data_IF_117216165470
#
_entry.id   IF_117216165470
#
_cell.length_a   1.000
_cell.length_b   1.000
_cell.length_c   1.000
_cell.angle_alpha   90.00
_cell.angle_beta   90.00
_cell.angle_gamma   90.00
#
_symmetry.space_group_name_H-M   'P 1'
#
loop_
_entity.id
_entity.type
_entity.pdbx_description
1 polymer ?
#
# COMPACT_ATOMS: atom_id res chain seq x y z
N UNK A 1 10.00 -3.34 -4.48
CA UNK A 1 10.69 -2.66 -3.49
C UNK A 1 11.53 -1.50 -4.12
N UNK A 2 12.86 -2.22 -4.86
CA UNK A 2 13.85 -0.80 -5.58
C UNK A 2 12.98 0.33 -6.31
N UNK A 3 12.27 -0.35 -7.05
CA UNK A 3 11.27 0.69 -7.97
C UNK A 3 10.50 1.97 -6.59
N UNK A 4 9.83 1.51 -6.15
CA UNK A 4 9.61 2.30 -5.12
C UNK A 4 9.96 2.93 -4.07
N UNK A 5 11.12 2.91 -3.83
CA UNK A 5 12.11 3.12 -2.95
C UNK A 5 13.11 4.37 -3.54
N UNK A 6 13.39 4.36 -5.02
CA UNK A 6 13.84 5.44 -6.39
C UNK A 6 12.70 5.91 -6.96
N UNK A 7 11.34 6.35 -6.16
CA UNK A 7 10.45 7.02 -6.54
C UNK A 7 10.20 6.90 -8.03
N UNK A 8 10.37 5.29 -8.94
CA UNK A 8 10.45 5.43 -9.99
C UNK A 8 8.72 4.81 -10.08
N UNK A 9 8.24 4.91 -11.57
CA UNK A 9 6.72 4.66 -11.58
C UNK A 9 7.07 2.86 -11.38
N UNK A 10 5.61 2.24 -10.72
CA UNK A 10 5.72 0.49 -10.69
C UNK A 10 4.72 0.17 -9.72
N UNK A 11 3.96 -0.69 -9.95
CA UNK A 11 3.39 -1.64 -8.59
C UNK A 11 3.58 -1.95 -7.26
N UNK A 12 3.26 -0.75 -6.75
CA UNK A 12 3.36 -1.13 -4.85
C UNK A 12 2.90 -2.63 -4.88
N UNK A 13 3.45 -2.68 -3.63
CA UNK A 13 2.40 -3.84 -3.28
C UNK A 13 0.51 -3.66 -2.76
N UNK A 14 -0.24 -4.89 -2.57
CA UNK A 14 -0.95 -4.26 -3.21
C UNK A 14 -1.96 -4.16 -1.40
N UNK A 15 -0.97 -5.09 -0.61
CA UNK A 15 -1.63 -4.91 0.97
C UNK A 15 -1.16 -3.49 1.55
N UNK A 16 0.32 -3.29 1.60
CA UNK A 16 0.63 -1.88 1.53
C UNK A 16 0.16 -0.47 0.65
N UNK A 17 -0.07 -0.62 -0.52
CA UNK A 17 -1.42 0.42 -1.16
C UNK A 17 -2.76 0.78 -0.12
N UNK A 18 -3.20 -0.91 -0.05
CA UNK A 18 -4.40 -0.87 0.69
C UNK A 18 -4.43 -0.22 2.49
N UNK A 19 -3.19 -0.29 2.85
CA UNK A 19 -3.07 0.15 4.42
C UNK A 19 -2.77 1.87 4.20
N UNK A 20 -2.31 2.09 3.20
CA UNK A 20 -2.39 4.07 3.20
C UNK A 20 -3.54 4.19 2.65
N UNK A 21 -4.17 3.54 2.00
CA UNK A 21 -5.85 4.20 0.89
C UNK A 21 -6.48 4.21 2.24
N UNK A 22 -6.79 3.02 3.12
CA UNK A 22 -7.42 3.35 3.81
C UNK A 22 -7.34 4.28 4.92
N UNK A 23 -5.62 4.62 5.44
CA UNK A 23 -5.42 5.62 6.25
C UNK A 23 -5.85 6.91 5.54
N UNK A 24 -5.40 7.22 3.89
CA UNK A 24 -5.68 8.60 3.49
C UNK A 24 -7.47 8.89 3.64
N UNK A 25 -8.01 8.33 3.14
CA UNK A 25 -9.57 7.67 3.48
C UNK A 25 -10.34 8.04 4.37
N UNK A 26 -9.16 7.76 5.50
CA UNK A 26 -9.55 8.33 7.19
C UNK A 26 -9.81 9.98 7.31
N UNK A 27 -9.21 10.67 6.63
CA UNK A 27 -9.15 11.84 6.60
C UNK A 27 -8.05 12.44 7.67
N UNK A 28 -7.24 11.15 8.30
CA UNK A 28 -5.96 11.54 9.14
C UNK A 28 -4.61 12.33 8.60
N UNK A 29 -4.26 13.50 9.43
CA UNK A 29 -3.37 13.69 8.70
C UNK A 29 -1.99 13.52 8.58
N UNK A 30 -1.41 12.98 7.46
CA UNK A 30 -0.10 12.09 7.41
C UNK A 30 1.15 13.16 7.39
N UNK A 31 0.99 14.29 6.64
CA UNK A 31 2.51 15.08 6.53
C UNK A 31 2.03 15.57 8.05
N UNK A 32 3.83 15.78 8.33
CA UNK A 32 4.28 16.05 9.77
C UNK A 32 4.17 14.98 11.34
N UNK A 33 3.10 13.74 10.78
CA UNK A 33 2.72 13.11 11.41
C UNK A 33 3.83 12.00 12.24
N UNK A 34 3.88 11.85 13.57
CA UNK A 34 4.45 10.78 13.87
C UNK A 34 3.92 8.69 13.69
N UNK A 35 4.73 8.29 13.14
CA UNK A 35 3.81 7.21 12.54
C UNK A 35 4.98 6.02 12.85
N UNK A 36 4.00 4.70 13.21
CA UNK A 36 4.84 3.57 13.59
C UNK A 36 3.81 2.37 12.61
N UNK A 37 5.07 2.13 12.41
CA UNK A 37 5.01 0.80 11.61
C UNK A 37 5.57 -0.31 11.96
N UNK A 38 4.80 -1.46 12.74
CA UNK A 38 5.05 -2.49 13.17
C UNK A 38 5.06 -3.36 12.62
N UNK A 39 6.11 -4.40 12.31
CA UNK A 39 6.18 -5.26 11.11
C UNK A 39 7.28 -4.71 9.73
N UNK A 40 8.28 -5.56 9.77
CA UNK A 40 9.16 -4.82 8.70
C UNK A 40 9.33 -6.19 7.41
N UNK A 41 8.01 -6.88 6.75
CA UNK A 41 7.99 -7.61 6.46
C UNK A 41 8.32 -7.34 4.78
N UNK A 42 9.41 -7.54 3.71
CA UNK A 42 9.57 -6.67 2.16
C UNK A 42 8.11 -6.35 1.43
N UNK A 43 6.75 -6.97 2.14
CA UNK A 43 5.53 -6.97 1.19
C UNK A 43 4.73 -5.94 1.65
N UNK A 44 4.72 -5.74 3.40
CA UNK A 44 3.70 -4.99 3.67
C UNK A 44 4.61 -3.98 4.63
N UNK A 45 5.02 -4.15 5.72
CA UNK A 45 5.55 -3.04 6.48
C UNK A 45 6.92 -2.20 6.28
N UNK A 46 7.83 -2.86 5.26
CA UNK A 46 8.98 -1.84 4.84
C UNK A 46 7.96 -1.33 3.77
N UNK A 47 7.34 -1.10 2.69
CA UNK A 47 6.49 -1.02 1.28
C UNK A 47 5.57 0.32 2.33
N UNK A 48 4.93 0.15 3.27
CA UNK A 48 4.17 1.16 4.04
C UNK A 48 5.06 1.90 4.83
N UNK A 49 5.65 2.03 5.62
CA UNK A 49 7.09 2.90 6.45
C UNK A 49 7.33 3.66 5.25
N UNK A 50 7.87 3.23 4.07
CA UNK A 50 8.52 4.07 2.81
C UNK A 50 7.81 4.81 2.15
N UNK A 51 6.66 4.27 1.80
CA UNK A 51 4.88 5.59 1.66
C UNK A 51 5.15 6.31 2.35
N UNK A 52 4.48 6.11 3.70
CA UNK A 52 4.59 7.09 4.87
C UNK A 52 5.69 8.23 4.99
N UNK A 53 6.57 7.81 5.11
CA UNK A 53 8.13 8.38 5.14
C UNK A 53 7.75 9.78 3.38
N UNK A 54 7.16 9.01 2.31
CA UNK A 54 7.15 9.59 1.12
C UNK A 54 6.33 10.67 1.58
N UNK A 55 5.16 10.58 2.18
CA UNK A 55 3.92 11.22 2.13
C UNK A 55 4.37 12.46 2.87
N UNK A 56 5.73 12.90 3.93
CA UNK A 56 5.96 13.29 4.34
C UNK A 56 5.57 13.22 6.44
N UNK A 57 5.35 12.14 6.73
CA UNK A 57 5.18 11.42 7.85
C UNK A 57 6.81 11.33 8.73
N UNK A 58 6.87 11.39 9.88
CA UNK A 58 8.37 10.75 10.50
C UNK A 58 7.85 9.11 11.05
N UNK A 59 9.07 8.65 10.25
CA UNK A 59 8.63 7.17 10.47
C UNK A 59 9.29 6.28 11.51
N UNK A 60 9.22 5.40 12.51
CA UNK A 60 9.14 4.39 13.34
C UNK A 60 9.12 3.65 13.09
N UNK A 61 10.07 2.54 12.50
CA UNK A 61 9.95 1.24 12.33
C UNK A 61 10.26 0.28 13.50
N UNK A 62 9.28 -0.50 13.65
CA UNK A 62 9.14 -1.76 14.87
C UNK A 62 9.11 -3.06 14.21
N UNK A 63 9.83 -4.18 15.63
CA UNK A 63 9.49 -5.31 14.81
C UNK A 63 10.02 -6.30 16.39
N UNK A 64 10.10 -7.36 15.74
CA UNK A 64 10.12 -8.57 17.50
C UNK A 64 11.37 -8.35 18.19
N UNK A 65 12.03 -7.41 18.15
CA UNK A 65 13.54 -6.84 18.93
C UNK A 65 13.05 -5.68 18.90
N UNK A 66 12.45 -4.68 18.64
CA UNK A 66 12.10 -3.77 19.48
C UNK A 66 12.30 -3.30 20.98
N UNK A 67 12.62 -3.19 21.90
CA UNK A 67 12.46 -2.48 22.81
C UNK A 67 11.83 -1.55 23.56
N UNK A 68 10.42 -2.15 24.47
CA UNK A 68 9.32 -1.40 24.36
C UNK A 68 8.86 -0.76 23.37
N UNK A 69 7.57 -1.59 22.73
CA UNK A 69 6.77 -1.38 21.41
C UNK A 69 6.11 -0.56 22.05
N UNK A 70 5.61 -0.54 23.20
CA UNK A 70 4.69 0.69 24.02
C UNK A 70 5.07 1.68 23.75
N UNK A 71 6.41 2.48 24.63
CA UNK A 71 6.73 3.56 24.49
C UNK A 71 6.53 4.50 23.02
N UNK A 72 7.01 3.71 22.15
CA UNK A 72 7.19 4.12 20.43
C UNK A 72 5.25 4.46 19.94
N UNK A 73 4.64 3.61 20.33
CA UNK A 73 3.11 3.30 19.87
C UNK A 73 2.57 4.61 20.64
N UNK A 74 2.85 4.89 22.06
CA UNK A 74 2.04 5.56 22.79
C UNK A 74 2.45 7.27 22.24
N UNK A 75 3.63 7.62 21.12
CA UNK A 75 4.13 8.90 20.82
C UNK A 75 3.32 9.04 19.27
N UNK A 76 2.81 7.71 18.63
CA UNK A 76 2.45 7.71 17.09
C UNK A 76 1.17 8.28 17.38
N UNK A 77 0.70 8.88 16.24
CA UNK A 77 -0.68 9.57 15.34
C UNK A 77 -1.21 8.51 14.69
N UNK A 78 0.02 7.83 14.03
CA UNK A 78 -0.59 6.79 12.96
C UNK A 78 0.14 5.33 13.68
N UNK A 79 -0.66 4.37 14.00
CA UNK A 79 0.20 3.16 14.14
C UNK A 79 -0.24 2.08 13.06
N UNK A 80 0.25 1.90 11.97
CA UNK A 80 0.11 0.45 11.24
C UNK A 80 0.75 -1.15 11.79
N UNK A 81 -0.26 -1.65 11.97
CA UNK A 81 0.26 -3.03 12.31
C UNK A 81 0.25 -4.25 11.47
N UNK A 82 1.36 -4.80 11.30
CA UNK A 82 1.76 -5.95 10.52
C UNK A 82 2.50 -7.52 10.70
N UNK A 83 2.46 -7.37 11.58
CA UNK A 83 3.59 -8.40 12.87
C UNK A 83 2.86 -10.28 12.64
N UNK A 84 1.53 -9.96 11.85
CA UNK A 84 1.15 -11.15 12.20
C UNK A 84 0.96 -12.13 13.75
N UNK A 85 0.68 -11.04 14.99
CA UNK A 85 0.71 -11.60 16.08
C UNK A 85 -0.63 -11.16 16.34
N UNK A 86 -1.81 -11.91 17.09
CA UNK A 86 -2.63 -11.85 17.61
C UNK A 86 -3.03 -10.74 18.61
N UNK A 87 -3.86 -9.63 19.15
CA UNK A 87 -3.72 -8.93 20.14
C UNK A 87 -2.40 -8.68 20.60
N UNK A 88 -1.10 -8.05 19.73
CA UNK A 88 -0.23 -7.44 19.92
C UNK A 88 -0.03 -6.40 20.59
N UNK A 89 -1.14 -5.49 19.87
CA UNK A 89 -1.02 -3.80 20.18
C UNK A 89 -2.61 -3.59 21.19
N UNK A 90 -2.45 -3.14 22.14
CA UNK A 90 -3.43 -3.06 23.19
C UNK A 90 -3.71 -1.59 23.20
N UNK A 91 -5.01 -1.15 23.63
CA UNK A 91 -5.34 0.39 23.88
C UNK A 91 -4.68 1.16 24.80
N UNK A 92 -3.62 0.68 25.43
CA UNK A 92 -3.15 1.24 26.52
C UNK A 92 -1.77 1.36 26.10
N UNK A 93 -1.55 1.04 25.04
CA UNK A 93 -0.10 1.04 24.11
C UNK A 93 -0.22 2.36 22.85
N UNK A 94 -1.45 2.70 22.63
CA UNK A 94 -1.94 3.94 21.93
C UNK A 94 -1.96 4.93 22.56
N UNK A 95 -1.72 6.80 21.84
CA UNK A 95 -1.86 7.57 22.12
C UNK A 95 -3.00 8.05 22.00
N UNK A 96 -3.92 8.80 22.91
CA UNK A 96 -5.23 9.20 22.54
C UNK A 96 -5.06 10.03 21.32
N UNK A 97 -6.52 9.48 20.49
CA UNK A 97 -6.48 9.89 19.14
C UNK A 97 -5.91 9.56 18.22
N UNK A 98 -5.48 8.36 18.39
CA UNK A 98 -4.21 7.77 17.31
C UNK A 98 -5.38 7.17 16.13
N UNK A 99 -5.16 6.97 15.37
CA UNK A 99 -5.12 6.07 14.05
C UNK A 99 -4.48 4.92 13.66
N UNK A 100 -5.82 3.60 13.61
CA UNK A 100 -4.88 2.83 13.58
C UNK A 100 -5.34 1.58 11.99
N UNK A 101 -4.39 1.61 12.07
CA UNK A 101 -4.77 0.22 10.80
C UNK A 101 -3.87 -1.46 10.84
N UNK A 102 -5.04 -1.74 11.06
CA UNK A 102 -4.71 -3.41 11.58
C UNK A 102 -4.74 -3.84 10.21
N UNK A 103 -3.37 -4.21 10.16
CA UNK A 103 -3.15 -5.07 8.70
C UNK A 103 -3.51 -6.45 9.13
N UNK A 104 -3.24 -6.77 10.36
CA UNK A 104 -2.98 -8.73 10.50
C UNK A 104 -4.11 -9.31 10.11
N UNK A 105 -3.69 -11.00 9.48
CA UNK A 105 -4.73 -11.30 9.68
C UNK A 105 -4.65 -12.64 10.58
N UNK A 106 -5.10 -13.47 11.31
CA UNK A 106 -4.93 -14.18 12.27
C UNK A 106 -6.02 -14.98 12.70
N UNK A 107 -5.79 -16.62 12.68
CA UNK A 107 -6.68 -17.27 12.90
C UNK A 107 -6.97 -18.08 14.51
N UNK A 108 -8.03 -17.29 14.92
CA UNK A 108 -7.98 -17.71 16.80
C UNK A 108 -9.31 -18.46 16.75
N UNK A 109 -9.55 -20.07 17.35
CA UNK A 109 -10.37 -20.59 17.28
C UNK A 109 -11.66 -20.86 16.39
N UNK A 110 -11.34 -20.59 14.97
CA UNK A 110 -11.96 -20.89 13.98
C UNK A 110 -12.30 -19.37 13.33
N UNK A 111 -11.89 -18.32 14.02
CA UNK A 111 -12.33 -17.03 13.63
C UNK A 111 -11.03 -15.61 13.07
N UNK A 112 -11.36 -14.87 12.55
CA UNK A 112 -10.32 -14.00 11.88
C UNK A 112 -10.01 -12.73 13.10
N UNK A 113 -8.95 -12.68 12.87
CA UNK A 113 -8.37 -11.50 13.83
C UNK A 113 -7.77 -11.06 13.70
N UNK A 114 -7.39 -9.45 14.04
CA UNK A 114 -5.99 -8.91 14.10
C UNK A 114 -4.83 -8.77 14.74
N UNK A 115 -3.94 -7.98 14.72
CA UNK A 115 -2.77 -7.81 15.37
C UNK A 115 -3.33 -7.11 16.48
N UNK A 116 -4.74 -6.21 16.39
CA UNK A 116 -4.75 -5.48 17.36
C UNK A 116 -5.87 -5.93 18.62
N UNK A 117 -5.57 -6.00 19.45
CA UNK A 117 -7.40 -6.38 20.75
C UNK A 117 -8.21 -4.56 19.89
N UNK A 118 -8.97 -5.09 19.22
CA UNK A 118 -9.75 -4.08 18.65
C UNK A 118 -10.92 -3.55 20.22
N UNK A 119 -11.00 -4.59 21.08
CA UNK A 119 -12.11 -3.93 21.96
C UNK A 119 -11.59 -2.83 22.99
N UNK A 120 -9.85 -2.72 23.27
CA UNK A 120 -9.76 -2.21 23.90
C UNK A 120 -8.96 -0.77 22.72
N UNK A 121 -9.02 -1.03 21.78
CA UNK A 121 -8.12 0.02 21.09
C UNK A 121 -8.92 1.05 20.74
N UNK A 122 -10.90 0.41 19.85
CA UNK A 122 -11.16 1.24 19.98
C UNK A 122 -12.21 2.57 21.09
N UNK A 123 -11.53 2.64 22.43
CA UNK A 123 -11.77 3.33 23.37
C UNK A 123 -11.09 4.37 23.27
N UNK A 124 -9.39 3.74 22.25
CA UNK A 124 -8.32 5.44 22.54
C UNK A 124 -8.54 5.73 21.23
N UNK A 125 -8.40 4.99 20.59
CA UNK A 125 -8.26 5.23 18.94
C UNK A 125 -9.29 6.51 18.23
N UNK A 126 -8.75 7.25 17.28
CA UNK A 126 -9.58 8.16 16.91
C UNK A 126 -10.68 7.50 15.86
N UNK A 127 -9.65 7.09 15.15
CA UNK A 127 -10.23 5.72 13.77
C UNK A 127 -9.39 4.02 14.11
N UNK A 128 -9.64 3.08 14.10
CA UNK A 128 -9.56 1.62 13.73
C UNK A 128 -9.81 1.04 12.70
N UNK A 129 -9.08 -0.01 12.18
CA UNK A 129 -9.96 -0.93 11.08
C UNK A 129 -10.37 -1.96 11.45
N UNK A 130 -11.45 -2.74 11.08
CA UNK A 130 -11.82 -3.93 11.66
C UNK A 130 -11.55 -5.05 11.05
N UNK A 131 -11.00 -6.22 11.89
CA UNK A 131 -10.81 -7.94 11.14
C UNK A 131 -11.18 -8.35 11.56
N UNK A 132 -11.97 -9.50 10.46
CA UNK A 132 -12.27 -8.81 9.26
C UNK A 132 -12.86 -7.43 8.49
N UNK A 133 -12.83 -7.39 7.13
CA UNK A 133 -13.77 -6.23 6.63
C UNK A 133 -13.03 -4.99 6.59
N UNK A 134 -11.50 -4.69 6.64
CA UNK A 134 -10.94 -3.39 7.03
C UNK A 134 -9.67 -3.62 5.31
N UNK A 135 -8.83 -3.91 5.86
CA UNK A 135 -7.39 -3.61 4.85
C UNK A 135 -7.55 -4.54 3.52
N UNK A 136 -8.23 -5.84 4.42
CA UNK A 136 -8.17 -7.17 3.34
C UNK A 136 -9.18 -7.07 2.10
N UNK A 137 -10.65 -6.99 2.18
CA UNK A 137 -10.83 -6.48 1.16
C UNK A 137 -10.78 -5.66 -0.04
N UNK A 138 -9.91 -4.46 0.49
CA UNK A 138 -9.43 -3.40 -0.04
C UNK A 138 -8.06 -3.96 -1.02
N UNK A 139 -6.99 -4.64 -0.34
CA UNK A 139 -5.82 -5.53 -1.12
C UNK A 139 -6.42 -6.21 -1.93
N UNK A 140 -7.60 -7.02 -2.41
CA UNK A 140 -7.97 -7.83 -3.21
C UNK A 140 -8.42 -6.25 -4.35
N UNK A 141 -9.60 -5.47 -3.95
CA UNK A 141 -9.67 -4.73 -5.11
C UNK A 141 -8.56 -3.90 -5.90
N UNK A 142 -7.66 -3.94 -4.95
CA UNK A 142 -6.16 -2.73 -5.96
C UNK A 142 -5.51 -4.15 -6.28
N UNK A 143 -5.00 -5.42 -5.99
CA UNK A 143 -4.70 -6.22 -6.62
C UNK A 143 -5.09 -6.52 -8.16
N UNK A 144 -6.04 -6.41 -8.01
CA UNK A 144 -7.49 -6.37 -9.42
C UNK A 144 -7.20 -5.24 -10.21
N UNK A 145 -7.15 -3.78 -9.62
CA UNK A 145 -6.66 -2.40 -10.50
C UNK A 145 -5.61 -2.90 -10.88
N UNK A 146 -4.16 -3.15 -10.04
CA UNK A 146 -2.97 -3.73 -10.47
C UNK A 146 -3.04 -4.25 -11.63
N UNK A 147 -3.69 -5.51 -12.08
CA UNK A 147 -3.94 -6.28 -12.89
C UNK A 147 -4.44 -5.43 -14.34
N UNK A 148 -5.79 -5.19 -14.10
CA UNK A 148 -6.20 -4.19 -15.16
C UNK A 148 -5.28 -3.26 -15.65
N UNK A 149 -4.48 -2.45 -14.68
CA UNK A 149 -3.75 -1.51 -15.29
C UNK A 149 -2.09 -2.21 -16.16
N UNK A 150 -1.89 -3.20 -15.52
CA UNK A 150 -0.51 -3.75 -16.22
C UNK A 150 -1.29 -4.21 -17.59
N UNK A 151 -2.44 -5.29 -17.63
CA UNK A 151 -3.09 -5.53 -19.08
C UNK A 151 -3.12 -4.48 -19.92
N UNK A 152 -3.80 -3.23 -19.46
CA UNK A 152 -3.63 -1.95 -20.22
C UNK A 152 -2.13 -1.08 -20.68
N UNK A 153 -1.48 -1.39 -19.84
CA UNK A 153 -0.18 -1.01 -20.25
C UNK A 153 0.74 -1.80 -21.70
N UNK A 154 0.31 -3.27 -21.53
CA UNK A 154 0.78 -4.50 -22.47
C UNK A 154 0.05 -4.51 -23.51
N UNK A 155 -1.03 -3.67 -23.64
CA UNK A 155 -2.07 -3.53 -24.92
C UNK A 155 -1.31 -2.10 -25.30
N UNK A 156 -1.09 -1.35 -25.02
CA UNK A 156 -0.65 0.43 -25.29
C UNK A 156 0.81 -0.07 -26.05
N UNK A 157 1.64 -0.48 -25.65
CA UNK A 157 2.78 -1.34 -25.81
C UNK A 157 3.30 -1.67 -27.00
N UNK A 158 2.30 -2.81 -27.39
CA UNK A 158 2.25 -3.78 -28.65
C UNK A 158 1.76 -2.49 -29.59
N UNK A 159 0.56 -1.65 -29.50
CA UNK A 159 -0.10 -0.89 -30.41
C UNK A 159 0.98 0.60 -30.93
N UNK A 160 1.77 0.49 -29.79
CA UNK A 160 3.03 1.67 -30.64
C UNK A 160 4.32 0.41 -31.13
N UNK A 161 4.28 -0.02 -31.67
CA UNK A 161 5.56 -1.66 -31.90
C UNK A 161 4.71 -1.79 -33.22
N UNK A 162 3.75 -1.61 -33.77
CA UNK A 162 3.28 -1.92 -35.28
C UNK A 162 4.09 -1.15 -36.13
N UNK A 163 5.32 -1.43 -37.31
CA UNK A 163 5.62 -1.16 -38.01
C UNK A 163 4.91 -0.15 -39.12
N UNK A 164 5.01 0.71 -39.17
CA UNK A 164 4.24 1.98 -40.12
C UNK A 164 4.61 1.51 -41.21
N UNK A 165 3.69 0.87 -41.86
CA UNK A 165 3.21 0.24 -43.37
C UNK A 165 3.97 1.78 -44.33
N UNK A 166 4.98 1.74 -44.96
CA UNK A 166 5.47 2.68 -45.60
C UNK A 166 4.24 2.70 -47.00
N UNK A 167 3.55 3.80 -47.17
CA UNK A 167 2.57 4.19 -47.91
C UNK A 167 3.20 3.61 -49.65
N UNK A 168 2.83 2.95 -50.02
CA UNK A 168 3.57 2.15 -51.33
C UNK A 168 2.93 3.34 -52.34
N UNK A 169 4.74 3.30 -53.31
CA UNK A 169 4.53 4.42 -53.70
C UNK A 169 3.20 3.90 -55.19
N UNK A 170 2.92 5.35 -55.71
CA UNK A 170 1.94 5.61 -56.84
C UNK A 170 2.92 5.11 -58.13
N UNK A 171 2.32 4.07 -58.95
CA UNK A 171 2.89 3.61 -60.15
C UNK A 171 2.69 4.76 -61.06
N UNK A 172 4.42 4.98 -60.92
CA UNK A 172 4.67 6.25 -62.38
C UNK A 172 4.45 5.83 -63.57
N UNK A 173 3.48 6.49 -64.00
CA UNK A 173 2.59 6.91 -65.33
C UNK A 173 4.31 6.59 -66.42
N UNK A 174 4.57 5.80 -67.34
CA UNK A 174 5.49 6.05 -68.32
C UNK A 174 4.68 7.22 -69.05
N UNK A 175 6.29 7.51 -69.62
CA UNK A 175 6.57 8.30 -70.84
C UNK A 175 6.33 7.86 -72.27
N UNK A 176 5.79 8.17 -72.93
CA UNK A 176 5.47 7.84 -74.14
C UNK A 176 7.10 8.35 -74.94
N UNK A 177 7.22 7.03 -75.77
CA UNK A 177 8.97 7.07 -76.22
C UNK A 177 8.75 7.94 -77.40
N UNK A 178 10.03 8.45 -77.64
CA UNK A 178 9.91 9.62 -78.89
C UNK A 178 10.21 8.61 -80.32
N UNK A 179 9.66 9.53 -81.13
CA UNK A 179 9.98 8.95 -82.86
C UNK A 179 11.35 9.56 -83.43
#
# INVERSE_FOLDING_TARGET
AGLLRLGFEGFVPATAHAALEVLERSGAPIVGAEAVVIGRSPVVGMPVAFMLAKTGATVTVCHSRTRDLAAHTRMADIVVVAAGHPGLVTGDMLKPGAVVIDVGINVVDGHLVGDVDFASAREVASAITPVPGGVGPLTNALLLAHLVRAAQKQVAARSSNVPKTRPRAAPTAGTPGDA
#
